data_IF_232987038841
#
_entry.id   IF_232987038841
#
_cell.length_a   1.000
_cell.length_b   1.000
_cell.length_c   1.000
_cell.angle_alpha   90.00
_cell.angle_beta   90.00
_cell.angle_gamma   90.00
#
_symmetry.space_group_name_H-M   'P 1'
#
loop_
_entity.id
_entity.type
_entity.pdbx_description
1 polymer ?
#
# COMPACT_ATOMS: atom_id res chain seq x y z
N UNK A 1 20.40 -20.26 -19.14
CA UNK A 1 19.30 -21.32 -18.80
C UNK A 1 18.59 -20.56 -17.93
N UNK A 2 17.22 -19.25 -18.22
CA UNK A 2 16.25 -18.56 -17.08
C UNK A 2 15.24 -19.55 -16.37
N UNK A 3 15.28 -19.68 -15.17
CA UNK A 3 14.54 -20.76 -14.68
C UNK A 3 12.78 -19.73 -14.39
N UNK A 4 11.59 -20.47 -14.89
CA UNK A 4 10.69 -19.45 -15.30
C UNK A 4 9.89 -18.46 -14.27
N UNK A 5 9.91 -18.27 -12.64
CA UNK A 5 9.01 -18.15 -11.46
C UNK A 5 10.28 -17.64 -10.68
N UNK A 6 10.90 -16.58 -10.94
CA UNK A 6 11.58 -15.73 -9.93
C UNK A 6 10.49 -14.70 -9.04
N UNK A 7 9.13 -15.64 -8.36
CA UNK A 7 8.69 -14.67 -7.25
C UNK A 7 9.03 -15.11 -6.29
N UNK A 8 9.92 -14.20 -6.02
CA UNK A 8 10.52 -14.18 -4.19
C UNK A 8 10.62 -12.74 -4.26
N UNK A 9 9.86 -11.52 -4.98
CA UNK A 9 9.85 -10.30 -4.51
C UNK A 9 8.26 -9.67 -4.92
N UNK A 10 7.58 -9.73 -3.62
CA UNK A 10 5.94 -9.32 -3.39
C UNK A 10 6.30 -7.68 -4.07
N UNK A 11 5.56 -7.36 -5.17
CA UNK A 11 5.29 -6.05 -5.33
C UNK A 11 4.27 -5.01 -4.94
N UNK A 12 3.46 -5.79 -4.30
CA UNK A 12 2.33 -5.65 -3.85
C UNK A 12 1.74 -5.95 -2.49
N UNK A 13 1.29 -5.82 -1.80
CA UNK A 13 0.66 -6.33 -0.77
C UNK A 13 -0.64 -5.68 -0.19
N UNK A 14 -1.68 -6.66 -0.18
CA UNK A 14 -3.03 -5.95 -0.19
C UNK A 14 -3.44 -6.63 1.56
N UNK A 15 -3.52 -5.90 2.30
CA UNK A 15 -3.72 -6.31 3.40
C UNK A 15 -5.41 -5.95 4.04
N UNK A 16 -6.09 -7.28 4.07
CA UNK A 16 -7.59 -7.23 4.37
C UNK A 16 -7.95 -6.91 6.15
N UNK A 17 -8.86 -6.51 6.63
CA UNK A 17 -9.26 -5.72 7.72
C UNK A 17 -9.04 -7.28 8.50
N UNK A 18 -9.31 -8.32 8.39
CA UNK A 18 -8.86 -9.43 9.26
C UNK A 18 -7.81 -9.37 9.96
N UNK A 19 -6.82 -8.39 9.23
CA UNK A 19 -5.54 -8.40 10.00
C UNK A 19 -5.36 -7.24 10.54
N UNK A 20 -6.22 -6.27 10.83
CA UNK A 20 -5.82 -5.45 11.70
C UNK A 20 -5.09 -5.58 13.41
N UNK A 21 -4.94 -7.25 13.74
CA UNK A 21 -4.52 -7.39 14.97
C UNK A 21 -3.17 -7.71 14.76
N UNK A 22 -2.44 -7.79 13.17
CA UNK A 22 -1.22 -7.89 13.01
C UNK A 22 -0.87 -7.13 12.09
N UNK A 23 -1.35 -5.72 12.27
CA UNK A 23 -0.80 -5.13 10.75
C UNK A 23 0.23 -4.25 10.90
N UNK A 24 0.63 -3.68 12.68
CA UNK A 24 1.95 -3.30 12.46
C UNK A 24 3.04 -4.11 12.29
N UNK A 25 2.86 -5.11 12.48
CA UNK A 25 4.18 -6.54 11.97
C UNK A 25 4.52 -6.22 10.78
N UNK A 26 3.34 -6.46 10.02
CA UNK A 26 2.59 -6.47 8.36
C UNK A 26 3.57 -5.59 7.86
N UNK A 27 2.68 -4.50 8.44
CA UNK A 27 3.90 -2.94 8.06
C UNK A 27 5.04 -3.34 8.00
N UNK A 28 6.00 -3.40 9.15
CA UNK A 28 7.16 -3.18 9.37
C UNK A 28 7.55 -4.29 7.80
N UNK A 29 7.45 -5.61 8.42
CA UNK A 29 7.99 -6.38 7.32
C UNK A 29 7.89 -6.08 5.78
N UNK A 30 6.65 -5.22 5.34
CA UNK A 30 6.12 -4.35 4.03
C UNK A 30 7.39 -3.91 3.83
N UNK A 31 7.51 -2.92 4.56
CA UNK A 31 8.84 -1.93 4.49
C UNK A 31 9.88 -2.20 4.02
N UNK A 32 10.62 -2.89 4.63
CA UNK A 32 11.94 -3.89 4.37
C UNK A 32 11.98 -4.66 2.95
N UNK A 33 10.59 -4.80 2.34
CA UNK A 33 10.64 -5.76 1.14
C UNK A 33 10.41 -4.31 -0.02
N UNK A 34 10.29 -3.33 0.16
CA UNK A 34 10.01 -2.07 -0.49
C UNK A 34 8.63 -2.47 -1.20
N UNK A 35 7.49 -3.09 -0.54
CA UNK A 35 6.44 -3.88 -1.35
C UNK A 35 5.37 -1.96 -1.21
N UNK A 36 4.77 -2.39 -1.82
CA UNK A 36 3.49 -1.11 -1.72
C UNK A 36 2.18 -1.80 -1.05
N UNK A 37 1.58 -1.25 -0.41
CA UNK A 37 0.57 -1.71 0.58
C UNK A 37 -0.48 -1.09 0.86
N UNK A 38 -2.02 -1.68 0.40
CA UNK A 38 -2.89 -1.21 -0.01
C UNK A 38 -3.57 -2.14 1.08
N UNK A 39 -5.13 -1.27 1.35
CA UNK A 39 -6.16 -1.87 2.59
C UNK A 39 -7.17 -0.57 2.34
N UNK A 40 -8.23 -1.49 2.90
CA UNK A 40 -9.21 -0.87 3.35
C UNK A 40 -9.44 -0.41 4.72
N UNK A 41 -8.35 -0.98 5.88
CA UNK A 41 -8.39 -0.89 7.19
C UNK A 41 -9.08 0.78 7.38
N UNK A 42 -9.27 1.09 7.73
CA UNK A 42 -10.03 2.66 8.29
C UNK A 42 -8.45 3.06 8.85
N UNK A 43 -8.66 4.55 8.69
CA UNK A 43 -6.84 5.36 8.65
C UNK A 43 -5.51 4.27 8.54
N UNK A 44 -5.62 3.47 7.26
CA UNK A 44 -4.69 2.29 6.97
C UNK A 44 -3.01 3.64 6.78
N UNK A 45 -3.32 4.93 6.17
CA UNK A 45 -2.17 5.88 6.07
C UNK A 45 -1.77 6.03 7.20
N UNK A 46 -2.51 6.81 8.39
CA UNK A 46 -2.05 7.11 9.78
C UNK A 46 -1.18 6.33 10.29
N UNK A 47 -1.52 5.13 10.07
CA UNK A 47 -1.09 4.00 10.69
C UNK A 47 0.20 3.24 9.77
N UNK A 48 0.48 4.16 8.69
CA UNK A 48 1.95 4.07 8.61
C UNK A 48 1.90 2.87 6.96
N UNK A 49 0.89 2.68 6.52
CA UNK A 49 0.36 2.33 4.90
C UNK A 49 0.65 2.66 3.98
N UNK A 50 0.77 2.53 2.87
CA UNK A 50 1.15 3.77 1.75
C UNK A 50 -0.50 3.54 0.64
N UNK A 51 -0.86 2.90 0.88
CA UNK A 51 -2.18 3.34 -0.48
C UNK A 51 -3.93 2.77 0.50
N UNK A 52 -4.67 3.67 0.98
CA UNK A 52 -6.40 3.58 1.68
C UNK A 52 -7.09 3.14 0.49
N UNK A 53 -7.49 2.08 0.26
CA UNK A 53 -9.19 2.43 -0.31
C UNK A 53 -9.98 2.72 0.44
N UNK A 54 -10.94 3.92 0.36
CA UNK A 54 -12.33 4.33 1.14
C UNK A 54 -13.22 4.54 -0.23
N UNK A 55 -14.22 4.13 0.40
CA UNK A 55 -16.05 4.06 -0.24
C UNK A 55 -16.32 5.71 0.10
N UNK A 56 -16.18 6.36 -1.20
CA UNK A 56 -16.99 7.66 -0.77
C UNK A 56 -18.62 7.58 -1.58
N UNK A 57 -19.57 8.03 -1.50
CA UNK A 57 -20.71 7.99 -1.82
C UNK A 57 -20.83 6.03 -2.14
N UNK A 58 -21.28 6.17 -3.54
CA UNK A 58 -20.89 4.84 -4.32
C UNK A 58 -19.77 4.40 -5.49
N UNK A 59 -18.26 5.28 -4.70
CA UNK A 59 -17.37 5.28 -5.59
C UNK A 59 -16.45 4.80 -4.93
N UNK A 60 -15.60 3.42 -5.02
CA UNK A 60 -14.22 3.44 -4.87
C UNK A 60 -13.27 4.13 -5.02
N UNK A 61 -12.30 5.36 -4.07
CA UNK A 61 -11.64 6.06 -3.83
C UNK A 61 -10.50 5.63 -3.63
N UNK A 62 -9.06 6.27 -3.41
CA UNK A 62 -8.30 6.20 -2.56
C UNK A 62 -7.36 7.42 -2.07
N UNK A 63 -6.92 7.11 -0.82
CA UNK A 63 -5.53 8.27 -0.29
C UNK A 63 -4.49 7.41 -0.28
N UNK A 64 -3.21 8.09 -0.86
CA UNK A 64 -2.01 8.07 -1.28
C UNK A 64 -0.98 8.62 -0.14
N UNK A 65 -0.56 7.85 0.86
CA UNK A 65 0.75 8.26 1.45
C UNK A 65 1.78 8.74 0.99
N UNK A 66 2.00 9.53 -0.18
CA UNK A 66 3.27 10.12 -1.11
C UNK A 66 4.91 10.01 0.11
N UNK A 67 4.57 10.65 0.73
CA UNK A 67 5.79 10.64 1.49
C UNK A 67 6.49 9.54 2.09
N UNK A 68 5.70 8.26 2.41
CA UNK A 68 5.95 7.13 3.24
C UNK A 68 6.71 6.30 1.63
N UNK A 69 5.64 6.48 0.58
CA UNK A 69 6.20 6.10 -0.63
C UNK A 69 7.46 5.76 -1.09
N UNK A 70 7.94 7.73 -1.01
CA UNK A 70 9.09 7.90 -1.68
C UNK A 70 10.34 7.60 -0.52
N UNK A 71 9.86 7.42 1.05
CA UNK A 71 10.94 6.60 1.72
C UNK A 71 11.34 5.39 1.76
N UNK A 72 10.13 4.36 1.15
CA UNK A 72 10.36 3.03 1.01
C UNK A 72 10.64 2.90 -0.78
N UNK A 73 11.28 4.12 -1.51
CA UNK A 73 12.12 3.72 -2.27
C UNK A 73 10.89 3.72 -3.81
N UNK A 74 9.89 3.43 -3.08
CA UNK A 74 8.45 3.08 -4.43
C UNK A 74 8.08 4.74 -5.19
N UNK A 75 8.52 4.78 -6.23
CA UNK A 75 7.87 5.64 -6.94
C UNK A 75 6.40 6.04 -7.73
N UNK A 76 5.53 6.58 -7.17
CA UNK A 76 4.07 7.00 -7.73
C UNK A 76 4.56 8.05 -8.72
N UNK A 77 3.32 7.99 -10.09
CA UNK A 77 3.24 8.58 -11.10
C UNK A 77 2.34 10.15 -10.13
N UNK A 78 2.74 11.19 -11.12
CA UNK A 78 1.97 11.96 -10.55
C UNK A 78 0.47 12.34 -10.96
N UNK A 79 0.15 11.26 -11.98
CA UNK A 79 -1.06 11.55 -12.62
C UNK A 79 -1.97 10.57 -11.75
N UNK A 80 -1.32 9.67 -10.94
CA UNK A 80 -1.92 8.79 -10.09
C UNK A 80 -2.29 9.38 -8.67
N UNK A 81 -1.58 10.73 -7.91
CA UNK A 81 -1.09 11.27 -7.51
C UNK A 81 -2.50 12.52 -7.65
N UNK A 82 -2.48 12.44 -8.55
CA UNK A 82 -3.81 13.96 -9.00
C UNK A 82 -5.26 13.82 -8.58
N UNK A 83 -5.15 11.86 -8.79
CA UNK A 83 -6.71 11.34 -8.75
C UNK A 83 -7.01 11.02 -6.93
N UNK A 84 -6.09 10.46 -6.35
CA UNK A 84 -6.16 10.63 -4.93
C UNK A 84 -6.79 11.79 -4.00
N UNK A 85 -7.86 11.14 -2.84
CA UNK A 85 -8.10 11.80 -2.22
C UNK A 85 -7.34 12.15 -1.06
N UNK A 86 -7.73 13.55 -0.60
CA UNK A 86 -6.53 14.20 0.62
C UNK A 86 -6.96 13.74 1.79
#
# INVERSE_FOLDING_TARGET
MKVPYETKSCHMIYIDESEQRNLAEILNKSQLSGSLTVSCIKDFIKKGGLVEFVKIHHHLRFKINNQMAKKNGIKISSFLLELAER
#
